data_IF_952655394132
#
_entry.id   IF_952655394132
#
_cell.length_a   1.000
_cell.length_b   1.000
_cell.length_c   1.000
_cell.angle_alpha   90.00
_cell.angle_beta   90.00
_cell.angle_gamma   90.00
#
_symmetry.space_group_name_H-M   'P 1'
#
loop_
_entity.id
_entity.type
_entity.pdbx_description
1 polymer ?
#
# COMPACT_ATOMS: atom_id res chain seq x y z
N UNK A 1 35.07 4.60 -28.32
CA UNK A 1 34.43 5.41 -27.35
C UNK A 1 33.07 5.99 -28.01
N UNK A 2 32.61 6.13 -27.13
CA UNK A 2 30.79 6.34 -27.81
C UNK A 2 29.82 4.82 -27.46
N UNK A 3 30.13 4.38 -26.42
CA UNK A 3 29.36 3.38 -25.64
C UNK A 3 27.77 4.41 -25.50
N UNK A 4 26.94 3.77 -26.27
CA UNK A 4 24.89 4.11 -25.83
C UNK A 4 25.02 4.52 -25.00
N UNK A 5 24.22 5.67 -24.58
CA UNK A 5 23.44 6.37 -23.41
C UNK A 5 21.72 5.48 -23.60
N UNK A 6 21.65 3.86 -23.91
CA UNK A 6 20.64 3.32 -23.93
C UNK A 6 20.61 3.24 -22.42
N UNK A 7 19.41 3.61 -21.36
CA UNK A 7 18.88 3.82 -20.26
C UNK A 7 18.69 2.14 -19.97
N UNK A 8 19.63 1.20 -19.48
CA UNK A 8 19.56 0.01 -19.50
C UNK A 8 18.07 -0.09 -18.34
N UNK A 9 16.42 0.07 -18.76
CA UNK A 9 16.16 -0.26 -18.12
C UNK A 9 15.91 -1.61 -17.74
N UNK A 10 15.80 -2.22 -16.68
CA UNK A 10 16.01 -3.93 -16.65
C UNK A 10 14.52 -4.29 -17.14
N UNK A 11 14.98 -5.11 -17.94
CA UNK A 11 14.53 -5.80 -18.90
C UNK A 11 13.28 -6.68 -18.84
N UNK A 12 12.77 -6.29 -17.44
CA UNK A 12 11.37 -7.58 -17.36
C UNK A 12 10.83 -6.68 -16.29
N UNK A 13 10.10 -5.74 -16.09
CA UNK A 13 9.30 -5.31 -15.84
C UNK A 13 7.91 -4.97 -16.30
N UNK A 14 6.78 -5.91 -16.65
CA UNK A 14 5.52 -5.98 -17.28
C UNK A 14 5.67 -4.70 -17.78
N UNK A 15 5.17 -3.87 -18.78
CA UNK A 15 4.52 -2.53 -19.00
C UNK A 15 3.70 -2.25 -18.17
N UNK A 16 2.74 -2.76 -17.66
CA UNK A 16 1.97 -2.58 -16.47
C UNK A 16 2.44 -1.95 -15.54
N UNK A 17 3.18 -2.97 -14.71
CA UNK A 17 3.92 -2.73 -13.42
C UNK A 17 5.03 -1.23 -13.43
N UNK A 18 5.57 -0.72 -14.58
CA UNK A 18 5.60 0.27 -15.01
C UNK A 18 4.82 1.27 -14.74
N UNK A 19 3.40 1.18 -15.32
CA UNK A 19 2.63 2.47 -15.40
C UNK A 19 2.41 2.70 -14.15
N UNK A 20 1.94 1.12 -13.37
CA UNK A 20 1.67 1.20 -11.96
C UNK A 20 2.16 2.25 -10.66
N UNK A 21 3.76 1.65 -11.39
CA UNK A 21 4.51 2.53 -10.27
C UNK A 21 4.98 4.03 -10.64
N UNK A 22 4.54 4.47 -12.22
CA UNK A 22 4.48 5.58 -12.25
C UNK A 22 3.30 6.80 -11.90
N UNK A 23 2.43 5.88 -11.57
CA UNK A 23 1.18 6.53 -11.54
C UNK A 23 0.44 6.89 -9.74
N UNK A 24 1.57 6.01 -9.37
CA UNK A 24 1.60 6.10 -7.69
C UNK A 24 2.46 7.02 -7.69
N UNK A 25 3.59 7.36 -8.38
CA UNK A 25 4.65 8.54 -8.04
C UNK A 25 3.87 9.55 -8.06
N UNK A 26 3.36 9.98 -9.29
CA UNK A 26 2.46 11.12 -10.13
C UNK A 26 1.71 11.89 -9.34
N UNK A 27 0.83 10.80 -8.42
CA UNK A 27 -0.48 11.16 -7.78
C UNK A 27 -0.67 10.40 -6.53
N UNK A 28 1.16 10.91 -6.04
CA UNK A 28 0.58 10.80 -4.69
C UNK A 28 0.13 11.55 -3.75
N UNK A 29 -0.62 11.21 -2.66
CA UNK A 29 -1.34 11.95 -1.35
C UNK A 29 -2.77 13.13 -2.08
N UNK A 30 -3.29 12.39 -3.91
CA UNK A 30 -3.97 12.89 -4.43
C UNK A 30 -5.20 11.61 -3.63
N UNK A 31 -5.30 11.07 -3.13
CA UNK A 31 -6.98 9.79 -2.81
C UNK A 31 -6.82 8.49 -3.72
N UNK A 32 -6.25 8.86 -4.90
CA UNK A 32 -6.53 7.94 -5.80
C UNK A 32 -6.33 6.36 -5.42
N UNK A 33 -4.90 6.09 -4.80
CA UNK A 33 -4.47 5.06 -4.39
C UNK A 33 -5.31 3.98 -4.03
N UNK A 34 -6.12 4.15 -3.33
CA UNK A 34 -7.33 3.22 -2.42
C UNK A 34 -8.06 2.71 -3.30
N UNK A 35 -8.62 3.40 -4.70
CA UNK A 35 -9.18 3.10 -5.93
C UNK A 35 -8.22 2.05 -6.70
N UNK A 36 -7.06 2.30 -6.97
CA UNK A 36 -6.26 1.87 -7.92
C UNK A 36 -5.78 0.78 -7.27
N UNK A 37 -5.72 0.53 -5.85
CA UNK A 37 -5.38 -1.18 -5.12
C UNK A 37 -6.44 -1.64 -5.32
N UNK A 38 -8.08 -1.24 -5.35
CA UNK A 38 -8.81 -2.54 -5.56
C UNK A 38 -8.57 -2.49 -6.76
N UNK A 39 -9.13 -2.41 -7.76
CA UNK A 39 -9.04 -1.86 -8.96
C UNK A 39 -8.82 -3.34 -9.89
N UNK A 40 -7.20 -3.15 -9.22
CA UNK A 40 -6.25 -3.75 -9.43
C UNK A 40 -5.97 -5.05 -9.18
N UNK A 41 -6.80 -5.50 -7.72
CA UNK A 41 -7.31 -6.80 -6.90
C UNK A 41 -5.71 -6.88 -6.61
N UNK A 42 -4.95 -6.11 -5.94
CA UNK A 42 -3.38 -6.31 -5.45
C UNK A 42 -3.72 -5.62 -3.60
N UNK A 43 -4.94 -5.69 -2.97
CA UNK A 43 -5.17 -5.31 -1.69
C UNK A 43 -3.89 -6.04 -0.50
N UNK A 44 -4.43 -7.51 -1.18
CA UNK A 44 -3.60 -8.49 -0.32
C UNK A 44 -2.24 -8.61 -0.40
N UNK A 45 -1.29 -7.76 -1.41
CA UNK A 45 -0.46 -7.72 -1.30
C UNK A 45 0.51 -6.37 -0.65
N UNK A 46 -0.40 -5.53 -1.23
CA UNK A 46 0.00 -4.42 -0.41
C UNK A 46 -0.35 -3.13 0.96
N UNK A 47 -1.77 -4.36 1.57
CA UNK A 47 -2.23 -3.56 2.94
C UNK A 47 -2.38 -4.81 3.70
N UNK A 48 -1.05 -5.60 3.98
CA UNK A 48 -1.31 -6.82 4.88
C UNK A 48 0.59 -6.48 5.20
N UNK A 49 0.61 -6.83 6.81
CA UNK A 49 1.86 -6.41 7.12
C UNK A 49 2.14 -5.16 7.97
N UNK A 50 3.58 -4.85 8.50
CA UNK A 50 3.88 -3.99 9.01
C UNK A 50 3.52 -1.87 7.97
N UNK A 51 3.31 -1.08 8.64
CA UNK A 51 3.52 0.11 7.65
C UNK A 51 4.61 0.66 8.79
N UNK A 52 5.85 1.10 8.11
CA UNK A 52 7.21 1.77 8.73
C UNK A 52 6.75 3.49 7.92
N UNK A 53 7.22 3.93 9.18
CA UNK A 53 7.52 5.25 9.00
C UNK A 53 8.67 6.03 8.17
N UNK A 54 9.73 7.11 8.82
CA UNK A 54 11.23 7.54 8.74
C UNK A 54 11.95 6.51 9.00
N UNK A 55 12.86 6.54 8.52
CA UNK A 55 14.20 6.00 9.34
C UNK A 55 14.91 6.85 10.44
N UNK A 56 15.12 6.58 11.66
CA UNK A 56 16.39 7.07 12.38
C UNK A 56 17.31 6.16 13.42
N UNK A 57 18.40 5.99 12.05
CA UNK A 57 19.39 5.25 12.75
C UNK A 57 20.58 5.84 13.79
N UNK A 58 20.16 7.21 14.51
CA UNK A 58 21.33 7.78 15.18
C UNK A 58 20.62 7.85 16.24
N UNK A 59 19.03 7.86 16.58
CA UNK A 59 18.48 7.99 17.49
C UNK A 59 18.14 7.08 18.83
N UNK A 60 18.92 8.31 19.61
CA UNK A 60 18.92 6.80 21.20
C UNK A 60 17.91 6.69 22.11
N UNK A 61 16.42 7.58 21.22
CA UNK A 61 15.31 6.78 21.62
C UNK A 61 14.75 6.03 21.22
N UNK A 62 14.74 5.77 19.90
CA UNK A 62 14.19 4.69 18.64
C UNK A 62 14.14 3.55 19.31
N UNK A 63 15.13 2.67 20.09
CA UNK A 63 15.27 1.21 20.10
C UNK A 63 14.28 1.19 21.57
N UNK A 64 13.88 2.37 22.58
CA UNK A 64 13.40 2.18 23.62
C UNK A 64 11.71 2.46 23.28
N UNK A 65 11.44 3.47 22.40
CA UNK A 65 10.38 3.92 22.40
C UNK A 65 9.12 3.20 20.81
N UNK A 66 9.82 2.75 20.18
CA UNK A 66 9.14 2.13 18.91
C UNK A 66 8.67 0.62 19.54
N UNK A 67 7.40 0.30 19.36
CA UNK A 67 6.72 -0.75 19.83
C UNK A 67 7.19 -1.74 19.25
N UNK A 68 8.26 -1.69 17.50
CA UNK A 68 8.52 -2.74 17.15
C UNK A 68 9.53 -2.44 16.26
N UNK A 69 10.73 -2.61 16.31
CA UNK A 69 12.20 -2.39 15.76
C UNK A 69 12.14 -3.22 14.13
N UNK A 70 13.09 -2.23 13.79
CA UNK A 70 12.97 -2.24 12.24
C UNK A 70 14.70 -2.55 11.47
N UNK A 71 15.20 -3.49 10.86
CA UNK A 71 16.52 -3.00 10.57
C UNK A 71 17.46 -2.00 9.87
N UNK A 72 16.20 -1.14 9.75
CA UNK A 72 16.72 0.07 8.98
C UNK A 72 16.41 1.32 9.70
N UNK A 73 16.11 0.99 11.23
CA UNK A 73 15.55 2.15 11.81
C UNK A 73 14.28 2.60 12.00
N UNK A 74 13.93 2.33 10.95
CA UNK A 74 12.04 2.70 10.87
C UNK A 74 11.01 2.88 11.70
N UNK A 75 10.48 3.83 12.21
CA UNK A 75 9.51 4.43 12.88
C UNK A 75 8.20 3.25 12.65
N UNK A 76 7.76 2.57 13.44
CA UNK A 76 6.97 1.48 13.68
C UNK A 76 5.09 2.30 13.78
N UNK A 77 4.63 2.72 12.69
CA UNK A 77 3.20 2.84 12.52
C UNK A 77 1.83 2.33 12.74
N UNK A 78 2.27 0.85 11.96
CA UNK A 78 0.64 0.14 12.50
C UNK A 78 0.99 -1.23 11.61
N UNK A 79 -0.44 -2.08 11.47
CA UNK A 79 -0.17 -3.29 10.94
C UNK A 79 -1.49 -3.49 10.72
N UNK A 80 -1.61 -4.27 9.60
CA UNK A 80 -2.85 -3.67 8.54
C UNK A 80 -2.93 -5.62 7.97
N UNK A 81 -4.14 -5.81 7.78
CA UNK A 81 -4.34 -7.14 7.73
C UNK A 81 -5.52 -7.13 6.77
N UNK A 82 -5.49 -7.01 5.51
CA UNK A 82 -6.30 -7.10 4.37
C UNK A 82 -6.90 -8.44 4.29
N UNK A 83 -8.37 -8.70 4.36
CA UNK A 83 -8.98 -10.19 4.08
C UNK A 83 -9.45 -10.07 2.52
N UNK A 84 -9.18 -10.78 1.96
CA UNK A 84 -9.45 -10.97 0.28
C UNK A 84 -10.53 -11.61 0.31
N UNK A 85 -11.66 -11.30 -0.63
CA UNK A 85 -13.19 -11.51 -1.01
C UNK A 85 -14.07 -10.71 0.27
N UNK A 86 -13.56 -10.10 1.08
CA UNK A 86 -14.25 -9.32 2.41
C UNK A 86 -13.85 -7.86 2.54
N UNK A 87 -12.27 -7.49 2.31
CA UNK A 87 -12.16 -5.92 2.69
C UNK A 87 -12.27 -5.22 1.27
N UNK A 88 -12.56 -5.77 0.41
CA UNK A 88 -12.63 -5.39 -1.46
C UNK A 88 -13.89 -4.18 -1.62
N UNK A 89 -14.88 -5.18 -0.66
CA UNK A 89 -16.01 -4.42 -0.96
C UNK A 89 -16.84 -3.53 0.69
N UNK A 90 -17.03 -2.64 0.72
CA UNK A 90 -17.54 -2.05 2.04
C UNK A 90 -19.00 -2.21 2.47
N UNK A 91 -19.26 -2.71 3.38
CA UNK A 91 -20.48 -3.36 3.79
C UNK A 91 -21.55 -2.25 3.36
N UNK A 92 -22.95 -2.92 2.88
CA UNK A 92 -24.24 -1.93 2.88
C UNK A 92 -24.40 -1.52 4.55
N UNK A 93 -24.36 0.23 4.58
CA UNK A 93 -24.47 0.53 6.04
C UNK A 93 -25.84 0.32 6.74
N UNK A 94 -25.27 -0.21 7.86
CA UNK A 94 -26.46 -1.16 8.69
C UNK A 94 -28.16 -0.40 8.66
N UNK A 95 -27.83 0.59 9.26
CA UNK A 95 -29.13 1.85 8.86
C UNK A 95 -30.02 1.04 7.92
N UNK A 96 -29.24 1.26 6.80
CA UNK A 96 -29.97 0.82 5.53
C UNK A 96 -30.59 -0.34 5.13
N UNK A 97 -29.41 -1.67 6.07
CA UNK A 97 -30.01 -2.93 6.28
C UNK A 97 -31.47 -3.20 6.74
N UNK A 98 -31.55 -2.33 8.13
CA UNK A 98 -32.41 -2.51 9.16
C UNK A 98 -33.11 -1.89 8.28
N UNK A 99 -33.71 -1.00 7.42
CA UNK A 99 -35.19 -0.58 6.97
C UNK A 99 -35.59 -1.25 5.76
N UNK A 100 -34.64 -1.63 5.05
CA UNK A 100 -34.19 -2.72 3.91
C UNK A 100 -33.90 -4.18 3.83
N UNK A 101 -34.98 -5.21 4.50
CA UNK A 101 -33.95 -6.67 4.51
C UNK A 101 -33.57 -7.10 2.93
N UNK A 102 -33.86 -6.56 2.02
CA UNK A 102 -33.44 -6.74 0.32
C UNK A 102 -31.93 -6.43 0.44
N UNK A 103 -31.72 -5.66 1.23
CA UNK A 103 -30.39 -5.15 1.39
C UNK A 103 -28.94 -5.81 1.82
N UNK A 104 -29.31 -6.84 2.64
CA UNK A 104 -28.57 -7.11 3.40
C UNK A 104 -27.52 -8.67 2.67
N UNK A 105 -27.86 -8.80 1.36
CA UNK A 105 -27.44 -10.33 1.04
C UNK A 105 -26.53 -9.65 -0.55
#
# INVERSE_FOLDING_TARGET
>A
MLGGWALVLPLFNDFRDILRRERRIELAFEGTRLWDIFRWEIGDDVLNGDFWGAPFPDSERYPTTSIKLDPQSRWYVTSKSFRPGVDDKWPIPESETNINPNLAD
#
